data_IF_391610347386
#
_entry.id   IF_391610347386
#
_cell.length_a   1.000
_cell.length_b   1.000
_cell.length_c   1.000
_cell.angle_alpha   90.00
_cell.angle_beta   90.00
_cell.angle_gamma   90.00
#
_symmetry.space_group_name_H-M   'P 1'
#
loop_
_entity.id
_entity.type
_entity.pdbx_description
1 polymer ?
#
# COMPACT_ATOMS: atom_id res chain seq x y z
N UNK A 1 23.67 -22.04 -25.30
CA UNK A 1 24.93 -21.85 -25.45
C UNK A 1 26.20 -22.73 -25.74
N UNK A 2 26.51 -22.56 -27.09
CA UNK A 2 27.42 -23.43 -27.82
C UNK A 2 29.16 -23.64 -27.01
N UNK A 3 29.41 -24.94 -26.78
CA UNK A 3 30.58 -25.22 -25.69
C UNK A 3 31.52 -24.66 -25.35
N UNK A 4 31.76 -23.56 -26.52
CA UNK A 4 32.82 -22.64 -26.07
C UNK A 4 32.11 -21.47 -25.49
N UNK A 5 31.31 -21.11 -25.04
CA UNK A 5 30.98 -20.37 -24.13
C UNK A 5 29.47 -20.70 -23.19
N UNK A 6 30.18 -21.56 -23.31
CA UNK A 6 28.95 -22.90 -21.96
C UNK A 6 29.58 -22.45 -20.56
N UNK A 7 30.87 -21.59 -20.22
CA UNK A 7 31.53 -20.60 -18.97
C UNK A 7 30.35 -20.30 -19.02
N UNK A 8 29.45 -18.85 -19.76
CA UNK A 8 28.80 -17.40 -19.48
C UNK A 8 27.39 -18.13 -18.96
N UNK A 9 27.41 -19.43 -19.28
CA UNK A 9 25.63 -19.94 -19.47
C UNK A 9 25.09 -20.01 -17.72
N UNK A 10 23.96 -19.86 -17.80
CA UNK A 10 23.03 -20.19 -16.82
C UNK A 10 23.12 -18.40 -16.28
N UNK A 11 23.68 -18.61 -14.51
CA UNK A 11 23.01 -17.21 -13.66
C UNK A 11 24.41 -16.28 -14.02
N UNK A 12 25.55 -16.74 -14.84
CA UNK A 12 25.89 -15.85 -15.41
C UNK A 12 25.72 -14.87 -16.96
N UNK A 13 24.93 -15.42 -17.20
CA UNK A 13 24.75 -15.02 -18.65
C UNK A 13 23.49 -14.05 -17.99
N UNK A 14 22.53 -14.26 -17.21
CA UNK A 14 21.81 -13.12 -16.74
C UNK A 14 22.38 -11.42 -16.55
N UNK A 15 23.20 -11.23 -15.88
CA UNK A 15 24.08 -9.97 -15.93
C UNK A 15 24.35 -9.40 -17.00
N UNK A 16 25.16 -10.10 -18.00
CA UNK A 16 25.22 -10.10 -18.95
C UNK A 16 24.45 -9.58 -20.66
N UNK A 17 23.46 -10.74 -20.54
CA UNK A 17 22.04 -10.35 -21.27
C UNK A 17 21.58 -8.80 -21.02
N UNK A 18 21.06 -8.71 -19.66
CA UNK A 18 20.71 -7.41 -18.68
C UNK A 18 21.29 -6.26 -19.37
N UNK A 19 22.97 -6.45 -19.02
CA UNK A 19 23.80 -5.14 -19.43
C UNK A 19 23.23 -4.64 -21.15
N UNK A 20 23.65 -6.38 -21.54
CA UNK A 20 23.09 -5.57 -22.83
C UNK A 20 21.94 -4.66 -23.54
N UNK A 21 20.65 -5.67 -23.17
CA UNK A 21 19.23 -5.13 -23.41
C UNK A 21 19.23 -4.03 -22.47
N UNK A 22 19.57 -3.87 -20.99
CA UNK A 22 19.10 -2.62 -20.41
C UNK A 22 20.23 -1.74 -21.03
N UNK A 23 21.07 -1.81 -21.98
CA UNK A 23 21.46 -0.40 -21.91
C UNK A 23 20.72 0.25 -24.05
N UNK A 24 20.66 -0.99 -24.09
CA UNK A 24 19.41 -1.05 -26.07
C UNK A 24 17.88 -0.19 -25.13
N UNK A 25 17.69 -0.43 -23.93
CA UNK A 25 16.43 0.09 -23.77
C UNK A 25 16.61 1.43 -23.12
N UNK A 26 17.86 1.51 -22.46
CA UNK A 26 18.32 3.03 -22.29
C UNK A 26 18.08 3.60 -23.01
N UNK A 27 19.50 3.64 -24.46
CA UNK A 27 18.96 4.47 -25.40
C UNK A 27 17.74 5.26 -25.88
N UNK A 28 16.73 4.12 -25.75
CA UNK A 28 15.25 4.30 -26.00
C UNK A 28 14.25 5.26 -25.25
N UNK A 29 15.01 5.12 -23.53
CA UNK A 29 14.06 5.29 -22.75
C UNK A 29 13.84 7.06 -22.56
N UNK A 30 15.06 7.96 -23.25
CA UNK A 30 15.04 9.74 -23.27
C UNK A 30 13.81 9.72 -24.16
N UNK A 31 14.19 9.04 -25.62
CA UNK A 31 12.58 9.46 -26.48
C UNK A 31 11.71 9.47 -25.79
N UNK A 32 11.11 8.46 -25.14
CA UNK A 32 9.45 8.01 -24.96
C UNK A 32 9.57 8.87 -23.26
N UNK A 33 10.54 9.53 -22.46
CA UNK A 33 10.35 9.98 -21.26
C UNK A 33 10.03 11.23 -21.46
N UNK A 34 10.52 11.96 -22.69
CA UNK A 34 9.87 13.52 -22.99
C UNK A 34 8.53 13.36 -23.10
N UNK A 35 8.18 12.69 -23.58
CA UNK A 35 6.44 12.79 -24.02
C UNK A 35 5.40 12.24 -22.33
N UNK A 36 6.30 11.33 -21.51
CA UNK A 36 6.16 10.86 -20.44
C UNK A 36 5.59 12.31 -19.27
N UNK A 37 7.15 12.76 -19.33
CA UNK A 37 7.61 14.17 -18.84
C UNK A 37 6.43 15.21 -18.98
N UNK A 38 6.34 15.61 -20.49
CA UNK A 38 4.81 16.14 -20.76
C UNK A 38 3.75 16.02 -20.35
N UNK A 39 3.49 14.76 -20.02
CA UNK A 39 2.08 14.51 -19.65
C UNK A 39 1.83 14.99 -18.28
N UNK A 40 3.09 14.54 -17.09
CA UNK A 40 3.06 14.32 -16.27
C UNK A 40 2.86 16.12 -16.00
N UNK A 41 3.70 17.24 -16.84
CA UNK A 41 4.12 18.41 -16.55
C UNK A 41 2.13 19.34 -16.93
N UNK A 42 1.49 18.43 -18.22
CA UNK A 42 0.25 19.10 -18.72
C UNK A 42 -0.68 18.43 -17.53
N UNK A 43 -0.54 17.51 -16.56
CA UNK A 43 -1.34 17.04 -15.46
C UNK A 43 -1.19 18.29 -14.11
N UNK A 44 -0.13 18.78 -14.17
CA UNK A 44 0.57 19.58 -13.40
C UNK A 44 -0.39 21.20 -13.25
N UNK A 45 -0.20 21.65 -15.28
CA UNK A 45 -0.75 22.63 -15.20
C UNK A 45 -2.49 22.52 -15.04
N UNK A 46 -3.17 21.58 -15.37
CA UNK A 46 -4.90 21.47 -15.22
C UNK A 46 -4.77 21.41 -13.83
N UNK A 47 -4.57 20.89 -12.80
CA UNK A 47 -4.55 20.95 -11.83
C UNK A 47 -4.71 22.72 -10.70
N UNK A 48 -3.35 23.30 -11.55
CA UNK A 48 -3.27 24.61 -10.48
C UNK A 48 -4.35 25.48 -11.25
N UNK A 49 -4.67 25.38 -13.05
CA UNK A 49 -5.60 26.16 -13.71
C UNK A 49 -7.25 26.29 -13.41
N UNK A 50 -7.72 25.24 -12.26
CA UNK A 50 -8.90 24.83 -11.96
C UNK A 50 -9.33 25.46 -10.61
N UNK A 51 -8.72 26.33 -10.12
CA UNK A 51 -8.61 27.33 -8.94
C UNK A 51 -9.47 26.13 -7.71
N UNK A 52 -10.81 26.47 -7.79
CA UNK A 52 -11.57 25.74 -6.43
C UNK A 52 -11.96 23.94 -7.21
N UNK A 53 -11.75 24.04 -8.19
CA UNK A 53 -11.91 22.59 -8.57
C UNK A 53 -9.99 21.59 -8.25
N UNK A 54 -9.06 22.39 -8.53
CA UNK A 54 -7.84 21.37 -8.00
C UNK A 54 -7.39 20.39 -7.35
N UNK A 55 -8.13 20.85 -6.01
CA UNK A 55 -8.16 19.39 -5.23
C UNK A 55 -9.17 18.25 -5.35
N UNK A 56 -10.03 18.20 -5.74
CA UNK A 56 -10.25 17.61 -6.58
C UNK A 56 -9.92 16.81 -7.68
N UNK A 57 -9.38 17.32 -8.65
CA UNK A 57 -8.41 17.01 -9.76
C UNK A 57 -7.34 16.18 -9.30
N UNK A 58 -6.70 16.79 -8.62
CA UNK A 58 -5.60 16.06 -7.80
C UNK A 58 -5.94 15.23 -7.14
N UNK A 59 -6.71 14.59 -6.28
CA UNK A 59 -7.28 13.76 -5.76
C UNK A 59 -7.82 12.58 -6.72
N UNK A 60 -8.66 12.65 -7.46
CA UNK A 60 -8.67 11.45 -8.27
C UNK A 60 -7.90 11.19 -9.06
N UNK A 61 -6.19 12.26 -9.26
CA UNK A 61 -5.06 11.96 -10.35
C UNK A 61 -4.19 10.99 -9.45
N UNK A 62 -4.25 11.34 -7.94
CA UNK A 62 -3.40 10.42 -6.81
C UNK A 62 -3.61 8.73 -7.12
N UNK A 63 -5.25 9.16 -7.01
CA UNK A 63 -5.92 7.62 -6.53
C UNK A 63 -5.97 6.69 -8.10
N UNK A 64 -6.11 7.51 -8.98
CA UNK A 64 -6.08 6.42 -10.61
C UNK A 64 -4.33 5.91 -10.58
N UNK A 65 -3.64 6.74 -10.10
CA UNK A 65 -2.05 6.23 -10.36
C UNK A 65 -1.43 5.34 -9.46
N UNK A 66 -2.36 5.46 -8.11
CA UNK A 66 -2.35 4.39 -6.79
C UNK A 66 -1.59 2.57 -7.52
N UNK A 67 -2.82 2.32 -7.94
CA UNK A 67 -2.29 1.34 -8.47
C UNK A 67 -0.94 0.62 -9.24
N UNK A 68 -0.73 1.82 -9.52
CA UNK A 68 0.59 1.77 -10.49
C UNK A 68 1.72 2.05 -9.81
N UNK A 69 1.50 2.83 -8.54
CA UNK A 69 2.67 3.06 -7.57
C UNK A 69 3.02 4.19 -8.45
N UNK A 70 2.52 4.73 -9.37
CA UNK A 70 2.72 6.28 -9.85
C UNK A 70 2.01 7.34 -9.09
N UNK A 71 1.44 7.31 -8.44
CA UNK A 71 0.99 8.77 -7.14
C UNK A 71 1.55 9.49 -6.37
N UNK A 72 2.95 8.55 -6.32
CA UNK A 72 4.38 9.50 -5.55
C UNK A 72 4.64 10.62 -6.82
N UNK A 73 4.60 10.58 -7.69
CA UNK A 73 5.00 11.52 -8.69
C UNK A 73 3.75 12.76 -8.54
N UNK A 74 2.92 12.47 -8.19
CA UNK A 74 2.12 13.48 -8.39
C UNK A 74 1.81 13.98 -6.90
N UNK A 75 1.83 13.62 -5.79
CA UNK A 75 2.16 14.00 -4.64
C UNK A 75 3.71 14.47 -4.25
N UNK A 76 4.68 14.28 -4.74
CA UNK A 76 6.05 14.70 -4.92
C UNK A 76 5.98 16.14 -5.24
N UNK A 77 5.32 16.24 -6.47
CA UNK A 77 5.28 17.02 -7.60
C UNK A 77 4.33 18.35 -6.83
N UNK A 78 3.52 18.00 -5.80
CA UNK A 78 2.83 19.22 -5.46
C UNK A 78 3.11 19.56 -4.50
N UNK A 79 3.61 18.90 -3.46
CA UNK A 79 4.16 18.61 -2.11
C UNK A 79 5.43 19.78 -2.24
N UNK A 80 6.82 19.53 -3.21
CA UNK A 80 7.95 20.08 -3.01
C UNK A 80 8.30 21.00 -4.01
N UNK A 81 7.06 21.03 -4.88
CA UNK A 81 7.34 21.89 -6.44
C UNK A 81 6.48 23.35 -6.65
N UNK A 82 6.87 24.50 -6.79
CA UNK A 82 5.67 25.26 -7.26
C UNK A 82 4.39 25.01 -7.62
N UNK A 83 4.32 23.57 -8.31
CA UNK A 83 3.05 22.83 -8.79
C UNK A 83 1.86 23.19 -7.29
N UNK A 84 2.56 23.05 -6.47
CA UNK A 84 1.49 23.30 -5.17
C UNK A 84 1.88 24.46 -4.69
N UNK A 85 2.09 25.41 -5.18
CA UNK A 85 1.87 26.74 -4.66
C UNK A 85 3.39 27.56 -4.14
N UNK A 86 3.31 28.78 -4.38
CA UNK A 86 4.48 29.60 -3.71
C UNK A 86 3.77 30.70 -2.69
N UNK A 87 4.43 30.93 -1.57
CA UNK A 87 4.18 31.70 -0.45
C UNK A 87 5.87 32.60 -0.50
N UNK A 88 5.39 33.84 0.58
CA UNK A 88 7.17 34.14 0.84
C UNK A 88 6.72 34.36 2.76
N UNK A 89 7.39 33.52 2.94
CA UNK A 89 7.15 33.13 4.79
C UNK A 89 8.39 33.26 5.15
N UNK A 90 8.57 34.23 6.03
CA UNK A 90 9.79 34.48 6.95
C UNK A 90 11.06 35.38 5.90
N UNK A 91 10.54 36.08 5.11
CA UNK A 91 11.32 36.73 3.77
C UNK A 91 11.92 36.17 2.81
N UNK A 92 11.59 34.50 2.69
CA UNK A 92 11.95 33.82 1.98
C UNK A 92 10.96 33.63 1.03
N UNK A 93 10.97 33.03 -0.41
CA UNK A 93 10.14 32.73 -1.22
C UNK A 93 10.45 31.00 -0.92
N UNK A 94 9.06 30.32 -0.98
CA UNK A 94 8.97 29.18 -0.37
C UNK A 94 8.22 27.91 -1.79
N UNK A 95 8.72 27.14 -1.66
CA UNK A 95 7.62 26.39 -3.06
C UNK A 95 7.57 24.99 -2.73
N UNK A 96 6.22 25.09 -2.86
CA UNK A 96 5.42 23.42 -2.67
C UNK A 96 4.66 23.65 -1.31
N UNK A 97 3.46 22.62 -1.39
CA UNK A 97 2.64 23.03 -0.56
C UNK A 97 3.25 22.52 0.77
N UNK A 98 3.58 21.64 0.99
CA UNK A 98 4.30 20.39 2.30
C UNK A 98 5.07 21.65 2.72
N UNK A 99 6.15 22.04 1.83
CA UNK A 99 6.97 23.08 2.23
C UNK A 99 6.93 23.45 2.80
N UNK A 100 5.38 24.99 2.14
CA UNK A 100 4.99 25.94 2.23
C UNK A 100 4.25 25.93 4.19
N UNK A 101 3.31 24.99 4.13
CA UNK A 101 2.88 24.81 4.99
C UNK A 101 3.57 24.30 6.18
N UNK A 102 4.94 23.61 6.64
CA UNK A 102 5.66 23.38 7.35
C UNK A 102 7.19 24.46 7.54
N UNK A 103 6.88 25.74 6.49
CA UNK A 103 7.33 26.92 7.20
C UNK A 103 6.45 27.52 7.69
N UNK A 104 5.03 27.89 7.44
CA UNK A 104 4.62 28.71 8.17
C UNK A 104 4.41 27.94 9.60
N UNK A 105 4.12 26.42 9.79
CA UNK A 105 3.97 25.88 11.31
C UNK A 105 5.12 26.32 12.08
N UNK A 106 6.59 26.53 11.51
CA UNK A 106 7.86 26.98 11.92
C UNK A 106 7.23 27.86 12.42
N UNK A 107 7.27 29.28 11.56
CA UNK A 107 7.37 30.69 11.86
C UNK A 107 5.94 30.77 12.97
N UNK A 108 4.88 30.31 13.11
CA UNK A 108 3.76 29.98 13.99
C UNK A 108 2.81 31.33 13.42
N UNK A 109 2.79 30.97 11.78
CA UNK A 109 1.83 31.92 11.32
C UNK A 109 0.76 31.32 10.75
N UNK A 110 -0.11 31.38 10.58
CA UNK A 110 -1.85 31.42 9.88
C UNK A 110 -1.57 30.50 8.94
N UNK A 111 -2.33 29.24 8.96
CA UNK A 111 -2.08 27.99 7.61
C UNK A 111 -2.86 28.78 6.39
N UNK A 112 -1.95 28.53 5.03
CA UNK A 112 -2.52 28.63 3.60
C UNK A 112 -4.11 27.52 3.66
N UNK A 113 -4.96 28.35 3.09
CA UNK A 113 -5.92 27.26 3.15
C UNK A 113 -5.59 26.80 0.90
N UNK A 114 -5.18 27.79 0.45
CA UNK A 114 -4.76 27.23 -1.35
C UNK A 114 -4.23 26.23 -0.49
N UNK A 115 -2.68 25.97 0.03
CA UNK A 115 -1.82 24.98 0.12
C UNK A 115 -2.48 24.28 0.90
N UNK A 116 -3.02 24.00 1.64
CA UNK A 116 -3.55 22.87 2.81
C UNK A 116 -4.51 22.07 1.88
N UNK A 117 -5.01 22.88 0.79
CA UNK A 117 -5.99 22.26 0.07
C UNK A 117 -5.75 21.14 -0.25
N UNK A 118 -4.60 20.56 -0.66
CA UNK A 118 -3.82 19.80 -1.24
C UNK A 118 -2.95 18.59 -0.56
N UNK A 119 -3.21 19.07 0.74
CA UNK A 119 -2.46 17.84 1.76
C UNK A 119 -3.49 17.13 2.59
N UNK A 120 -3.14 16.74 3.74
CA UNK A 120 -3.73 15.71 4.61
C UNK A 120 -5.73 15.99 5.16
N UNK A 121 -5.27 16.84 4.78
CA UNK A 121 -7.22 17.78 5.47
C UNK A 121 -8.12 17.00 4.33
N UNK A 122 -7.63 16.59 3.10
CA UNK A 122 -8.54 16.40 1.92
C UNK A 122 -8.93 14.89 2.08
N UNK A 123 -7.62 14.51 2.17
CA UNK A 123 -7.83 12.36 2.65
C UNK A 123 -8.48 12.24 3.92
N UNK A 124 -8.34 12.97 4.76
CA UNK A 124 -9.33 12.81 6.31
C UNK A 124 -10.81 11.99 5.89
N UNK A 125 -11.55 12.18 5.36
CA UNK A 125 -13.15 11.75 5.69
C UNK A 125 -13.17 10.94 4.92
N UNK A 126 -12.16 10.29 3.78
CA UNK A 126 -12.18 9.03 2.88
C UNK A 126 -11.52 8.16 4.21
N UNK A 127 -10.09 8.25 4.86
CA UNK A 127 -9.35 7.40 5.53
C UNK A 127 -9.34 7.35 6.82
N UNK A 128 -10.52 8.31 7.65
CA UNK A 128 -10.70 8.11 8.58
C UNK A 128 -12.34 7.38 9.03
N UNK A 129 -12.90 7.65 7.82
CA UNK A 129 -14.30 7.72 7.85
C UNK A 129 -14.74 6.28 6.71
N UNK A 130 -14.41 6.67 5.75
CA UNK A 130 -14.74 5.91 4.36
C UNK A 130 -14.47 4.73 3.95
N UNK A 131 -13.35 4.26 4.03
CA UNK A 131 -12.69 3.22 4.12
C UNK A 131 -12.80 1.83 5.79
N UNK A 132 -13.38 3.19 6.56
CA UNK A 132 -13.31 1.88 7.81
C UNK A 132 -15.19 1.58 7.32
N UNK A 133 -15.88 2.38 6.48
CA UNK A 133 -17.29 2.39 6.09
C UNK A 133 -17.58 1.01 4.86
N UNK A 134 -16.50 1.17 4.43
CA UNK A 134 -15.95 0.15 3.49
C UNK A 134 -15.65 -1.11 4.18
N UNK A 135 -14.97 -1.15 5.13
CA UNK A 135 -14.46 -2.59 5.73
C UNK A 135 -15.66 -2.96 6.74
N UNK A 136 -16.48 -1.75 7.23
CA UNK A 136 -17.60 -2.69 7.44
C UNK A 136 -18.70 -2.87 6.45
N UNK A 137 -18.77 -2.71 5.79
CA UNK A 137 -19.75 -2.69 4.40
C UNK A 137 -19.71 -4.49 4.04
N UNK A 138 -18.21 -4.54 3.57
CA UNK A 138 -17.75 -6.13 3.49
C UNK A 138 -17.60 -6.96 4.55
N UNK A 139 -17.44 -6.67 6.27
CA UNK A 139 -17.85 -7.69 7.26
C UNK A 139 -19.20 -7.56 6.96
N UNK A 140 -20.35 -6.81 7.10
CA UNK A 140 -21.72 -6.94 7.03
C UNK A 140 -22.45 -8.43 5.80
N UNK A 141 -21.71 -7.92 4.60
CA UNK A 141 -22.34 -8.20 3.49
C UNK A 141 -21.43 -10.08 3.48
N UNK A 142 -19.92 -10.33 4.14
CA UNK A 142 -19.92 -11.81 3.71
C UNK A 142 -20.78 -12.56 4.71
N UNK A 143 -19.98 -13.87 4.20
CA UNK A 143 -21.25 -15.33 5.07
C UNK A 143 -20.98 -15.43 6.67
N UNK A 144 -22.27 -15.27 6.95
CA UNK A 144 -21.60 -15.55 8.73
C UNK A 144 -20.87 -16.03 8.75
N UNK A 145 -20.64 -16.95 8.83
CA UNK A 145 -19.59 -18.58 8.85
C UNK A 145 -17.70 -17.82 8.77
N UNK A 146 -17.68 -17.24 7.44
CA UNK A 146 -16.39 -15.98 7.29
C UNK A 146 -16.83 -15.27 8.39
N UNK A 147 -17.36 -14.75 9.15
CA UNK A 147 -16.92 -13.10 9.42
C UNK A 147 -15.70 -13.28 10.79
N UNK A 148 -15.91 -14.26 11.19
CA UNK A 148 -14.61 -14.54 12.80
C UNK A 148 -13.45 -14.29 11.79
N UNK A 149 -13.20 -15.08 10.43
CA UNK A 149 -12.09 -14.89 9.68
C UNK A 149 -11.35 -13.66 9.22
N UNK A 150 -12.36 -12.90 8.37
CA UNK A 150 -12.16 -11.91 7.92
C UNK A 150 -12.04 -10.77 8.76
N UNK A 151 -12.29 -10.43 10.61
CA UNK A 151 -12.48 -9.98 10.92
C UNK A 151 -10.84 -9.06 11.38
N UNK A 152 -10.47 -9.84 11.62
CA UNK A 152 -8.75 -9.80 12.07
C UNK A 152 -8.46 -8.76 10.52
N UNK A 153 -8.41 -9.26 9.41
CA UNK A 153 -8.25 -8.72 7.90
C UNK A 153 -8.59 -7.16 8.00
N UNK A 154 -10.05 -7.01 8.10
CA UNK A 154 -10.47 -5.61 8.17
C UNK A 154 -10.25 -4.57 9.18
N UNK A 155 -9.88 -5.52 10.34
CA UNK A 155 -9.97 -4.51 11.88
C UNK A 155 -8.43 -3.85 11.74
N UNK A 156 -7.67 -4.94 11.42
CA UNK A 156 -5.89 -4.25 10.71
C UNK A 156 -5.72 -3.64 9.82
N UNK A 157 -6.58 -3.25 8.38
CA UNK A 157 -6.58 -2.77 7.80
C UNK A 157 -7.21 -1.32 7.56
N UNK A 158 -8.61 -1.12 8.65
CA UNK A 158 -8.74 0.02 9.57
C UNK A 158 -8.35 0.49 10.11
N UNK A 159 -7.40 -0.02 10.89
CA UNK A 159 -6.25 0.62 12.21
C UNK A 159 -5.40 1.31 11.34
N UNK A 160 -4.77 0.77 10.59
CA UNK A 160 -3.30 1.32 9.48
C UNK A 160 -4.46 2.76 9.05
N UNK A 161 -5.42 2.26 8.35
CA UNK A 161 -5.76 3.27 7.60
C UNK A 161 -6.45 4.88 8.55
N UNK A 162 -6.99 4.53 9.56
CA UNK A 162 -7.61 5.57 10.47
C UNK A 162 -6.20 6.00 10.99
N UNK A 163 -5.17 4.85 11.53
CA UNK A 163 -4.22 5.78 12.32
C UNK A 163 -2.85 6.55 11.77
N UNK A 164 -2.72 6.11 10.26
CA UNK A 164 -1.48 6.30 9.98
C UNK A 164 -2.11 6.97 8.57
N UNK A 165 -2.68 6.68 8.00
CA UNK A 165 -3.40 7.22 6.43
C UNK A 165 -3.12 6.58 5.48
N UNK A 166 -2.28 5.13 5.84
CA UNK A 166 -2.15 4.06 5.14
C UNK A 166 -3.10 3.62 4.09
N UNK A 167 -4.11 3.80 3.27
CA UNK A 167 -4.92 3.22 3.25
C UNK A 167 -4.86 1.84 1.95
N UNK A 168 -3.73 1.52 1.64
CA UNK A 168 -3.36 0.59 0.80
C UNK A 168 -4.20 -1.27 0.89
N UNK A 169 -4.19 -1.24 1.92
CA UNK A 169 -4.28 -2.52 2.71
C UNK A 169 -6.20 -2.69 2.90
N UNK A 170 -6.96 -1.63 2.70
CA UNK A 170 -7.93 -1.39 2.39
C UNK A 170 -8.88 -1.33 0.78
N UNK A 171 -8.05 -0.68 0.27
CA UNK A 171 -8.58 -0.43 -1.39
C UNK A 171 -8.13 -1.71 -2.02
N UNK A 172 -7.12 -2.74 -1.64
CA UNK A 172 -6.77 -3.45 -2.28
C UNK A 172 -7.62 -5.00 -2.13
N UNK A 173 -8.53 -4.48 -1.23
CA UNK A 173 -9.13 -5.16 -1.09
C UNK A 173 -10.98 -5.59 -1.92
N UNK A 174 -10.92 -4.10 -3.15
CA UNK A 174 -12.11 -4.40 -3.97
C UNK A 174 -11.48 -3.66 -5.09
N UNK A 175 -10.09 -2.89 -4.79
CA UNK A 175 -10.04 -2.52 -6.33
C UNK A 175 -9.93 -3.39 -7.67
N UNK A 176 -9.50 -4.59 -7.40
CA UNK A 176 -9.56 -5.90 -8.68
C UNK A 176 -10.37 -6.38 -8.47
N UNK A 177 -11.55 -6.27 -7.77
CA UNK A 177 -12.71 -7.36 -7.80
C UNK A 177 -13.78 -6.51 -7.87
N UNK A 178 -14.01 -5.10 -7.52
CA UNK A 178 -15.08 -4.21 -8.15
C UNK A 178 -14.43 -2.98 -8.65
N UNK A 179 -14.06 -3.09 -9.89
CA UNK A 179 -13.33 -1.84 -10.42
C UNK A 179 -14.35 -0.33 -10.64
N UNK A 180 -15.96 -0.50 -10.47
CA UNK A 180 -17.28 0.18 -10.39
C UNK A 180 -16.69 1.01 -9.15
N UNK A 181 -16.58 -0.01 -7.87
CA UNK A 181 -16.64 0.32 -6.40
C UNK A 181 -14.94 1.32 -6.64
N UNK A 182 -13.95 1.09 -7.30
CA UNK A 182 -12.85 1.64 -6.90
C UNK A 182 -13.10 3.12 -7.60
N UNK A 183 -13.61 3.19 -8.92
CA UNK A 183 -14.10 4.61 -9.49
C UNK A 183 -14.84 5.70 -9.23
N UNK A 184 -15.87 5.12 -7.78
CA UNK A 184 -16.59 5.80 -6.96
C UNK A 184 -15.32 6.24 -5.82
N UNK A 185 -15.00 4.94 -5.11
CA UNK A 185 -13.63 5.23 -4.36
C UNK A 185 -12.68 6.91 -4.99
N UNK A 186 -12.36 6.37 -6.11
CA UNK A 186 -11.80 7.75 -6.71
C UNK A 186 -12.39 8.90 -7.02
N UNK A 187 -13.62 8.84 -7.11
CA UNK A 187 -14.32 10.09 -7.08
C UNK A 187 -14.68 11.03 -5.85
N UNK A 188 -15.14 9.99 -5.23
CA UNK A 188 -15.69 10.21 -3.73
C UNK A 188 -14.40 10.91 -2.95
N UNK A 189 -13.06 10.51 -3.23
CA UNK A 189 -11.82 10.68 -2.55
C UNK A 189 -11.52 12.11 -2.97
N UNK A 190 -11.36 12.16 -4.06
CA UNK A 190 -11.31 13.38 -4.97
C UNK A 190 -12.45 14.76 -4.25
N UNK A 191 -13.83 14.23 -4.38
CA UNK A 191 -14.61 15.38 -3.71
C UNK A 191 -14.57 15.64 -2.36
N UNK A 192 -13.39 14.61 -1.22
CA UNK A 192 -13.43 14.91 -0.04
C UNK A 192 -12.49 16.11 0.21
N UNK A 193 -11.12 16.21 -0.74
CA UNK A 193 -10.10 16.77 -1.11
C UNK A 193 -10.99 18.79 -1.59
N UNK A 194 -12.08 18.15 -2.22
CA UNK A 194 -12.73 19.63 -2.47
C UNK A 194 -13.36 20.76 -1.65
N UNK A 195 -14.52 19.33 -0.95
CA UNK A 195 -15.73 19.60 -0.18
C UNK A 195 -14.54 20.59 1.46
N UNK A 196 -13.48 19.60 1.94
CA UNK A 196 -12.49 20.01 2.94
C UNK A 196 -11.96 21.29 2.64
N UNK A 197 -11.30 21.73 1.45
CA UNK A 197 -10.91 22.91 0.57
C UNK A 197 -12.16 23.97 0.88
N UNK A 198 -13.40 23.65 0.33
CA UNK A 198 -13.95 24.61 0.52
C UNK A 198 -14.71 25.09 1.46
N UNK A 199 -14.39 24.17 2.72
CA UNK A 199 -14.87 24.32 4.31
C UNK A 199 -13.63 25.35 4.66
N UNK A 200 -12.06 25.21 4.19
CA UNK A 200 -11.43 26.33 4.53
C UNK A 200 -10.71 25.70 5.49
N UNK A 201 -10.73 24.35 5.69
CA UNK A 201 -9.78 23.71 6.77
C UNK A 201 -8.34 23.46 6.63
N UNK A 202 -7.32 23.85 7.49
CA UNK A 202 -6.06 23.94 7.17
C UNK A 202 -5.19 22.88 7.74
N UNK A 203 -5.68 21.45 7.64
CA UNK A 203 -4.76 20.42 8.37
C UNK A 203 -3.56 20.49 7.40
N UNK A 204 -2.05 20.49 7.45
CA UNK A 204 -1.50 19.87 6.20
C UNK A 204 -0.92 18.76 6.73
N UNK A 205 0.22 18.40 6.22
CA UNK A 205 1.34 17.24 6.21
C UNK A 205 0.68 15.77 5.57
N UNK A 206 0.70 14.67 5.76
CA UNK A 206 1.07 13.78 4.01
C UNK A 206 -0.10 12.59 4.46
N UNK A 207 -0.63 12.24 5.21
CA UNK A 207 -1.17 10.87 5.37
C UNK A 207 -2.71 10.92 5.63
N UNK A 208 -3.30 12.41 6.15
CA UNK A 208 -4.55 12.21 6.38
C UNK A 208 -5.28 11.26 7.85
N UNK A 209 -4.17 10.75 8.25
CA UNK A 209 -4.97 9.69 9.67
C UNK A 209 -5.06 10.38 10.94
N UNK A 210 -5.13 10.24 11.70
CA UNK A 210 -5.52 10.56 13.02
C UNK A 210 -4.58 11.20 13.94
N UNK A 211 -2.84 10.82 13.99
CA UNK A 211 -2.29 11.64 14.00
C UNK A 211 -2.17 12.80 13.12
N UNK A 212 -2.41 13.01 12.07
CA UNK A 212 -2.13 14.46 11.36
C UNK A 212 -3.06 15.07 11.86
N UNK A 213 -4.14 14.47 12.19
CA UNK A 213 -5.35 15.49 12.83
C UNK A 213 -5.01 15.98 13.95
N UNK A 214 -4.85 14.88 14.92
CA UNK A 214 -3.73 15.33 16.47
C UNK A 214 -2.82 16.19 16.29
N UNK A 215 -1.72 15.93 15.45
CA UNK A 215 -0.63 17.17 15.69
C UNK A 215 -0.59 18.29 14.93
N UNK A 216 -1.24 17.93 13.44
CA UNK A 216 -1.58 19.28 12.01
C UNK A 216 -2.78 20.12 12.99
N UNK A 217 -3.85 19.26 13.38
CA UNK A 217 -5.46 20.07 13.39
C UNK A 217 -5.59 20.45 14.84
N UNK A 218 -5.87 19.42 15.83
CA UNK A 218 -5.91 19.40 17.08
C UNK A 218 -5.29 20.58 17.62
N UNK A 219 -3.72 19.96 17.92
CA UNK A 219 -2.75 20.97 18.82
C UNK A 219 -2.49 21.92 18.07
N UNK A 220 -2.78 22.59 16.99
CA UNK A 220 -2.55 23.87 16.20
C UNK A 220 -3.95 24.68 16.03
N UNK A 221 -4.91 24.62 17.56
CA UNK A 221 -5.79 25.21 17.64
C UNK A 221 -7.01 24.89 16.95
N UNK A 222 -8.15 25.95 17.34
CA UNK A 222 -9.46 26.28 16.38
C UNK A 222 -9.43 26.90 14.98
N UNK A 223 -8.26 27.03 15.38
CA UNK A 223 -7.73 27.98 13.54
C UNK A 223 -7.71 26.75 12.16
N UNK A 224 -7.48 25.90 12.61
CA UNK A 224 -7.72 24.84 11.07
C UNK A 224 -8.87 24.35 11.37
N UNK A 225 -9.76 24.92 11.64
CA UNK A 225 -11.62 23.99 12.08
C UNK A 225 -11.49 22.39 11.83
N UNK A 226 -10.36 21.67 12.18
CA UNK A 226 -10.26 20.24 12.73
C UNK A 226 -11.62 19.38 13.04
N UNK A 227 -12.34 20.28 13.68
CA UNK A 227 -13.74 19.82 14.19
C UNK A 227 -14.86 20.03 12.85
N UNK A 228 -14.52 20.24 11.82
CA UNK A 228 -15.53 19.91 10.71
C UNK A 228 -15.51 18.48 9.82
N UNK A 229 -13.73 18.11 10.20
CA UNK A 229 -13.74 16.65 9.73
C UNK A 229 -14.30 15.67 10.08
N UNK A 230 -15.45 15.72 11.47
CA UNK A 230 -15.98 14.66 11.56
C UNK A 230 -17.53 14.83 11.29
N UNK A 231 -18.08 15.85 11.19
CA UNK A 231 -19.26 15.67 10.42
C UNK A 231 -19.61 15.74 8.60
N UNK A 232 -18.21 15.78 8.43
CA UNK A 232 -18.02 15.50 6.89
C UNK A 232 -17.85 14.21 6.90
N UNK A 233 -16.91 13.52 7.81
CA UNK A 233 -16.63 12.56 7.93
C UNK A 233 -17.27 11.47 8.04
N UNK A 234 -18.66 11.86 9.33
CA UNK A 234 -20.30 10.78 9.40
C UNK A 234 -21.10 11.02 8.21
N UNK A 235 -20.75 12.25 7.43
CA UNK A 235 -21.63 11.71 5.73
C UNK A 235 -20.73 11.01 4.63
N UNK A 236 -19.44 11.08 4.83
CA UNK A 236 -18.52 10.12 3.87
C UNK A 236 -19.05 8.62 4.78
N UNK A 237 -18.82 8.31 5.72
CA UNK A 237 -18.91 6.88 6.40
C UNK A 237 -20.41 6.40 5.52
N UNK A 238 -21.33 7.18 6.13
CA UNK A 238 -22.95 6.85 5.44
C UNK A 238 -22.83 6.67 4.21
N UNK A 239 -22.30 7.65 2.83
CA UNK A 239 -22.04 7.38 1.82
C UNK A 239 -21.56 5.73 1.06
N UNK A 240 -20.60 5.93 2.12
CA UNK A 240 -19.54 4.79 1.27
C UNK A 240 -19.87 3.63 2.12
N UNK A 241 -20.82 3.29 3.11
CA UNK A 241 -21.44 2.22 3.66
C UNK A 241 -22.92 1.82 3.04
N UNK A 242 -23.39 2.77 2.70
CA UNK A 242 -24.65 2.29 1.92
C UNK A 242 -24.40 1.62 0.45
N UNK A 243 -23.39 2.76 -0.18
CA UNK A 243 -22.95 2.54 -1.71
C UNK A 243 -22.64 1.30 -2.07
N UNK A 244 -21.14 1.28 -1.01
CA UNK A 244 -21.03 -0.44 -1.27
C UNK A 244 -21.36 -1.78 -0.84
N UNK A 245 -22.44 -1.48 0.39
CA UNK A 245 -22.97 -2.49 0.63
C UNK A 245 -24.42 -2.80 -0.36
N UNK A 246 -24.59 -1.59 -0.95
CA UNK A 246 -25.55 -1.78 -1.98
C UNK A 246 -25.34 -2.47 -3.57
N UNK A 247 -23.65 -1.81 -3.76
CA UNK A 247 -23.71 -2.96 -5.05
C UNK A 247 -22.82 -3.79 -4.60
N UNK A 248 -22.36 -4.32 -3.56
CA UNK A 248 -21.65 -5.56 -3.22
C UNK A 248 -22.98 -6.62 -3.10
N UNK A 249 -24.22 -6.60 -2.54
CA UNK A 249 -25.56 -7.46 -2.35
C UNK A 249 -26.32 -7.40 -3.68
N UNK A 250 -26.52 -6.48 -4.73
CA UNK A 250 -26.94 -6.06 -6.22
C UNK A 250 -26.04 -6.84 -6.87
N UNK A 251 -25.06 -7.15 -6.76
CA UNK A 251 -23.97 -7.77 -8.08
C UNK A 251 -23.45 -8.78 -7.35
N UNK A 252 -23.77 -9.37 -6.69
CA UNK A 252 -23.19 -10.69 -5.96
C UNK A 252 -21.87 -10.50 -5.92
N UNK A 253 -21.05 -9.45 -5.62
CA UNK A 253 -19.43 -8.85 -5.32
C UNK A 253 -18.85 -9.64 -4.62
N UNK A 254 -17.97 -10.97 -5.20
CA UNK A 254 -17.29 -11.73 -3.95
C UNK A 254 -16.22 -11.00 -3.66
N UNK A 255 -16.16 -10.31 -2.69
CA UNK A 255 -15.87 -8.92 -1.63
C UNK A 255 -15.27 -10.83 -0.37
N UNK A 256 -13.79 -9.61 0.45
CA UNK A 256 -13.14 -11.30 1.22
C UNK A 256 -14.47 -11.40 1.70
N UNK A 257 -14.74 -12.86 2.20
CA UNK A 257 -15.80 -13.74 3.38
C UNK A 257 -17.08 -14.28 2.44
N UNK A 258 -17.34 -13.67 0.86
CA UNK A 258 -18.28 -13.85 0.26
C UNK A 258 -18.16 -15.11 -1.33
N UNK A 259 -17.00 -15.77 -0.70
CA UNK A 259 -16.44 -16.42 -1.87
C UNK A 259 -17.34 -17.80 -1.15
N UNK A 260 -17.55 -19.00 -2.71
CA UNK A 260 -18.20 -19.81 -2.08
C UNK A 260 -17.44 -21.29 -1.78
N UNK A 261 -16.38 -21.29 -1.63
CA UNK A 261 -15.29 -22.20 -0.43
C UNK A 261 -14.66 -21.43 0.70
N UNK A 262 -14.10 -22.29 1.65
CA UNK A 262 -13.23 -21.63 3.07
C UNK A 262 -11.96 -21.54 2.77
N UNK A 263 -11.63 -21.92 1.80
CA UNK A 263 -10.41 -21.59 1.13
C UNK A 263 -9.83 -20.38 0.87
N UNK A 264 -11.13 -19.45 0.07
CA UNK A 264 -10.76 -18.03 -0.23
C UNK A 264 -10.23 -17.23 0.85
N UNK A 265 -11.39 -16.79 1.74
CA UNK A 265 -11.34 -16.34 3.30
C UNK A 265 -10.21 -16.35 3.69
N UNK A 266 -9.21 -17.57 4.27
CA UNK A 266 -8.44 -18.10 4.38
C UNK A 266 -6.88 -17.61 3.11
N UNK A 267 -6.99 -17.43 2.39
CA UNK A 267 -6.20 -17.06 1.31
C UNK A 267 -5.78 -15.33 1.36
N UNK A 268 -6.91 -14.72 1.51
CA UNK A 268 -6.80 -13.34 1.74
C UNK A 268 -6.49 -13.18 2.65
N UNK A 269 -6.51 -13.36 4.17
CA UNK A 269 -5.90 -13.41 5.25
C UNK A 269 -4.31 -14.08 4.86
N UNK A 270 -3.51 -14.73 4.45
CA UNK A 270 -2.85 -15.39 3.95
C UNK A 270 -1.95 -14.68 3.31
N UNK A 271 -2.19 -14.14 2.46
CA UNK A 271 -2.08 -12.92 1.26
C UNK A 271 -1.53 -11.87 1.90
N UNK A 272 -2.51 -11.34 2.79
CA UNK A 272 -2.23 -10.04 3.73
C UNK A 272 -1.45 -10.07 4.90
N UNK A 273 -1.49 -11.22 5.85
CA UNK A 273 -0.16 -11.52 6.22
C UNK A 273 1.44 -11.78 5.90
N UNK A 274 1.08 -12.44 4.59
CA UNK A 274 2.57 -12.39 4.00
C UNK A 274 2.94 -10.90 3.46
N UNK A 275 2.48 -9.66 3.24
CA UNK A 275 2.35 -8.63 3.26
C UNK A 275 2.85 -7.82 4.57
N UNK A 276 2.87 -7.99 6.11
CA UNK A 276 2.71 -7.95 6.80
C UNK A 276 3.75 -9.02 8.02
N UNK A 277 5.08 -8.39 7.83
CA UNK A 277 6.10 -8.95 8.18
C UNK A 277 6.12 -8.93 9.86
N UNK A 278 4.96 -10.01 10.86
CA UNK A 278 5.35 -9.73 11.88
C UNK A 278 5.13 -11.62 12.40
N UNK A 279 6.53 -11.59 12.54
CA UNK A 279 6.33 -13.30 13.24
C UNK A 279 5.54 -14.44 13.46
N UNK A 280 4.83 -15.45 12.74
CA UNK A 280 4.09 -16.40 12.38
C UNK A 280 4.69 -17.76 12.64
N UNK A 281 6.08 -18.14 12.27
CA UNK A 281 7.02 -19.17 11.81
C UNK A 281 7.44 -19.80 13.20
N UNK A 282 7.05 -20.86 13.38
CA UNK A 282 7.44 -21.69 14.76
C UNK A 282 8.53 -22.52 14.33
N UNK A 283 9.69 -21.69 14.84
CA UNK A 283 10.99 -22.31 13.80
C UNK A 283 11.41 -23.52 14.49
N UNK A 284 10.76 -24.15 15.94
CA UNK A 284 11.08 -25.59 16.57
C UNK A 284 10.04 -26.01 15.28
N UNK A 285 8.89 -25.80 14.91
CA UNK A 285 8.15 -27.22 14.63
C UNK A 285 8.88 -27.03 12.50
N UNK A 286 9.34 -25.64 12.35
CA UNK A 286 10.28 -25.74 10.78
C UNK A 286 11.18 -26.70 10.66
N UNK A 287 12.12 -26.47 12.33
CA UNK A 287 13.47 -27.85 12.22
C UNK A 287 13.33 -28.84 12.25
N UNK A 288 12.01 -29.08 13.31
CA UNK A 288 11.73 -30.88 12.93
C UNK A 288 11.45 -31.06 12.00
N UNK A 289 10.51 -30.00 10.86
CA UNK A 289 10.01 -30.53 9.96
C UNK A 289 10.71 -30.79 8.38
N UNK A 290 12.18 -30.35 8.82
CA UNK A 290 13.19 -30.07 8.17
C UNK A 290 14.23 -31.50 8.53
N UNK A 291 13.34 -32.64 9.55
CA UNK A 291 14.35 -33.78 10.13
C UNK A 291 15.35 -33.29 10.95
N UNK A 292 15.58 -32.08 11.62
CA UNK A 292 16.21 -31.43 12.65
C UNK A 292 17.50 -30.99 12.10
N UNK A 293 18.29 -30.37 13.08
CA UNK A 293 19.33 -30.11 13.44
C UNK A 293 20.40 -30.59 12.12
N UNK A 294 20.34 -32.21 13.15
CA UNK A 294 21.42 -32.75 12.39
C UNK A 294 21.15 -33.06 10.48
N UNK A 295 20.12 -33.07 10.01
CA UNK A 295 19.66 -33.07 8.99
C UNK A 295 20.43 -32.30 7.41
N UNK A 296 20.71 -30.71 8.24
CA UNK A 296 20.92 -29.54 7.42
C UNK A 296 22.25 -29.53 7.21
N UNK A 297 22.62 -29.31 5.91
CA UNK A 297 24.08 -29.05 5.51
C UNK A 297 24.22 -27.78 5.23
N UNK A 298 23.57 -26.80 4.69
CA UNK A 298 23.52 -25.42 4.57
C UNK A 298 22.34 -25.22 4.50
N UNK A 299 22.14 -23.32 5.08
CA UNK A 299 20.63 -22.73 5.44
C UNK A 299 21.01 -21.31 4.64
N UNK A 300 20.07 -21.22 3.55
CA UNK A 300 20.71 -19.64 3.08
C UNK A 300 18.86 -19.34 2.85
N UNK A 301 19.17 -17.66 1.73
CA UNK A 301 17.72 -17.43 1.33
C UNK A 301 17.65 -16.43 0.46
N UNK A 302 16.83 -16.92 -0.51
CA UNK A 302 16.89 -15.31 -1.11
C UNK A 302 15.59 -14.31 -0.79
N UNK A 303 14.58 -13.57 -1.80
CA UNK A 303 13.86 -12.70 -1.15
C UNK A 303 12.89 -13.33 -0.84
N UNK A 304 12.19 -14.93 -1.04
CA UNK A 304 11.30 -15.06 -0.75
C UNK A 304 11.19 -16.72 -0.88
N UNK A 305 12.38 -17.10 -0.41
CA UNK A 305 13.16 -19.06 -0.26
C UNK A 305 13.69 -18.91 0.47
N UNK A 306 13.62 -20.12 1.61
CA UNK A 306 14.58 -20.67 2.09
C UNK A 306 15.47 -21.91 1.13
N UNK A 307 16.61 -21.85 0.95
CA UNK A 307 17.44 -22.48 0.22
C UNK A 307 18.06 -23.53 0.88
N UNK A 308 18.10 -24.75 1.62
CA UNK A 308 18.52 -25.55 2.01
C UNK A 308 19.09 -27.11 1.22
N UNK A 309 20.15 -27.17 2.09
CA UNK A 309 21.15 -28.83 1.78
C UNK A 309 20.71 -29.10 2.78
N UNK A 310 20.30 -30.51 2.85
CA UNK A 310 19.49 -31.36 3.48
C UNK A 310 20.49 -32.89 3.02
N UNK A 311 20.93 -33.41 4.30
CA UNK A 311 21.59 -34.34 3.87
C UNK A 311 20.73 -36.10 3.87
N UNK A 312 19.48 -35.98 4.08
CA UNK A 312 18.51 -36.90 3.79
C UNK A 312 16.90 -36.88 3.60
N UNK A 313 16.78 -36.52 2.31
CA UNK A 313 15.40 -35.85 1.66
C UNK A 313 14.36 -36.54 2.22
N UNK A 314 14.45 -37.81 2.81
CA UNK A 314 12.75 -38.26 3.34
C UNK A 314 12.66 -37.98 4.67
N UNK A 315 13.46 -37.35 5.53
CA UNK A 315 13.76 -36.51 6.97
C UNK A 315 12.28 -35.70 6.56
N UNK A 316 12.21 -35.10 5.21
CA UNK A 316 11.89 -33.63 5.02
C UNK A 316 10.09 -33.40 4.78
N UNK A 317 9.25 -33.27 6.10
CA UNK A 317 7.74 -33.53 6.12
C UNK A 317 7.16 -32.11 5.40
N UNK A 318 6.98 -32.13 4.10
CA UNK A 318 6.19 -31.13 3.46
C UNK A 318 5.16 -30.36 4.15
N UNK A 319 4.20 -31.55 4.22
CA UNK A 319 2.76 -31.52 4.85
C UNK A 319 3.20 -30.16 6.22
N UNK A 320 4.11 -30.70 6.95
CA UNK A 320 4.49 -29.73 8.35
C UNK A 320 4.76 -29.02 7.78
N UNK A 321 5.85 -28.61 6.78
CA UNK A 321 6.21 -27.42 6.39
C UNK A 321 4.88 -26.41 5.92
N UNK A 322 4.06 -26.77 5.24
CA UNK A 322 2.90 -26.05 4.97
C UNK A 322 2.15 -25.83 6.27
N UNK A 323 1.50 -26.72 7.37
CA UNK A 323 1.17 -26.07 8.52
C UNK A 323 1.82 -25.32 9.11
N UNK A 324 3.37 -24.85 9.09
CA UNK A 324 4.13 -24.18 10.04
C UNK A 324 4.19 -22.85 9.26
N UNK A 325 3.33 -22.38 7.90
CA UNK A 325 3.34 -21.27 7.03
C UNK A 325 4.08 -21.47 5.39
N UNK A 326 4.58 -22.38 5.73
CA UNK A 326 4.95 -22.43 3.83
C UNK A 326 4.44 -22.27 3.08
N UNK A 327 4.52 -21.81 2.11
CA UNK A 327 3.48 -21.22 0.65
C UNK A 327 3.83 -22.84 0.46
N UNK A 328 4.77 -22.95 -0.28
CA UNK A 328 4.98 -24.30 -1.16
C UNK A 328 6.45 -24.57 -0.83
N UNK A 329 6.70 -26.33 -1.28
CA UNK A 329 8.17 -27.01 -0.82
C UNK A 329 8.45 -27.60 -2.06
N UNK A 330 9.50 -27.03 -2.79
CA UNK A 330 9.85 -27.72 -3.61
C UNK A 330 11.55 -27.98 -3.84
N UNK A 331 11.42 -29.59 -4.01
CA UNK A 331 12.21 -30.44 -3.97
C UNK A 331 13.08 -30.39 -5.15
N UNK A 332 14.46 -30.07 -5.62
CA UNK A 332 14.91 -29.63 -6.55
C UNK A 332 16.16 -30.81 -7.00
N UNK A 333 16.28 -32.05 -5.97
CA UNK A 333 17.25 -33.19 -6.10
C UNK A 333 17.04 -33.87 -4.36
N UNK A 334 18.11 -35.08 -4.73
CA UNK A 334 18.21 -35.87 -3.46
C UNK A 334 18.34 -34.77 -1.99
N UNK A 335 19.40 -33.71 -2.32
CA UNK A 335 19.86 -33.22 -1.20
C UNK A 335 19.28 -31.53 -0.98
N UNK A 336 18.57 -30.93 -2.06
CA UNK A 336 18.36 -29.43 -2.57
C UNK A 336 17.17 -29.82 -1.92
N UNK A 337 16.42 -28.30 -1.21
CA UNK A 337 15.03 -28.25 -1.10
C UNK A 337 14.97 -26.82 -0.65
N UNK A 338 14.01 -26.19 -1.30
CA UNK A 338 13.47 -24.84 -0.89
C UNK A 338 11.94 -25.04 -0.65
N UNK A 339 11.95 -24.14 0.88
CA UNK A 339 10.98 -24.13 1.41
C UNK A 339 10.29 -22.34 1.19
N UNK A 340 9.57 -22.35 0.16
CA UNK A 340 8.68 -20.85 -0.09
C UNK A 340 7.80 -20.10 0.75
N UNK A 341 8.40 -19.02 1.73
CA UNK A 341 8.04 -18.34 2.41
C UNK A 341 7.32 -17.06 2.31
N UNK A 342 7.87 -16.28 1.75
CA UNK A 342 7.76 -15.06 1.32
C UNK A 342 8.93 -14.03 1.91
N UNK A 343 8.04 -12.79 1.94
CA UNK A 343 9.40 -11.38 2.05
C UNK A 343 10.13 -11.88 3.39
N UNK A 344 9.59 -12.64 4.43
CA UNK A 344 9.81 -13.12 5.75
C UNK A 344 10.99 -14.11 5.96
N UNK A 345 11.49 -14.57 4.81
CA UNK A 345 12.43 -15.29 4.82
C UNK A 345 13.62 -15.29 5.39
N UNK A 346 14.32 -14.29 5.63
CA UNK A 346 15.41 -13.44 6.24
C UNK A 346 15.08 -14.15 7.70
N UNK A 347 13.74 -13.31 8.52
CA UNK A 347 13.55 -13.85 9.80
C UNK A 347 13.55 -14.79 10.25
N UNK A 348 12.57 -16.02 9.37
CA UNK A 348 13.04 -17.56 9.59
C UNK A 348 14.58 -17.90 9.67
N UNK A 349 15.09 -17.35 8.40
CA UNK A 349 16.75 -18.75 8.46
C UNK A 349 17.07 -17.96 9.75
N UNK A 350 16.83 -16.35 10.11
CA UNK A 350 17.96 -16.17 11.36
C UNK A 350 17.13 -16.89 12.63
N UNK A 351 15.85 -16.98 12.76
CA UNK A 351 15.39 -17.83 13.68
C UNK A 351 15.71 -19.00 13.77
N UNK A 352 16.07 -19.69 12.15
CA UNK A 352 16.24 -21.48 12.67
C UNK A 352 17.84 -21.27 12.88
N UNK A 353 18.63 -20.26 12.26
CA UNK A 353 19.76 -20.52 12.85
C UNK A 353 20.18 -19.96 14.19
N UNK A 354 19.11 -19.18 15.17
CA UNK A 354 19.55 -19.63 16.30
C UNK A 354 19.46 -21.08 17.10
N UNK A 355 18.84 -21.97 16.78
CA UNK A 355 18.57 -22.81 16.76
C UNK A 355 19.31 -24.79 16.80
N UNK A 356 20.59 -23.85 15.37
CA UNK A 356 21.33 -25.10 15.07
C UNK A 356 22.69 -25.03 15.58
#
# INVERSE_FOLDING_TARGET
LHDAFAFFGGIRFVPIITALTLSLVGLAIPFLWKYVAMGIAGIGHIIQSTDVFGPFLYGVGVLLLKPFGLHHILLAMVRFTPAGGTEFVDGYEVAGALNIFYAELKAGLPFSPHVTAFLSQGFMPTFIFGLPAVAYAIYRTAKPENRPVIKGLLLSGVLVSVVTGISEPIEFLFLFIAPVLYIFHIIMSGLALLVMALLGVTIGNTDGGILDLLIFGIMQGTATKWYLVFPVGIIWFAIYFFVFRWYILKHDVKTPGREDAADGAEQAVKANTKARGKAKYDHNLILTALGGKENIDSLDNCITRLRLVVKDMDKVDQKTLKEAGALSVVVLDAHSVQVIIGPQVQSVKSGIEALI
#
